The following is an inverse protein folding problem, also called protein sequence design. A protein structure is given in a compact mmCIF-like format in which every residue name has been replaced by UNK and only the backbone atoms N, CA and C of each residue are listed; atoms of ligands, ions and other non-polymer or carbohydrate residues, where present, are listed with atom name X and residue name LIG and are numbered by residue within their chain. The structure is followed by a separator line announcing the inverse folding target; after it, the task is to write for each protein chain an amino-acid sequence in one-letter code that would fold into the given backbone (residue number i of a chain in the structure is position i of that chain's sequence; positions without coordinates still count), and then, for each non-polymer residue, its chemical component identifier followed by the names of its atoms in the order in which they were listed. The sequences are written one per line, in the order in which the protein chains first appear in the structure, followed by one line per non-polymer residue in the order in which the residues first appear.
data_IF_594150004570
#
_entry.id   IF_594150004570
#
_cell.length_a   1.000
_cell.length_b   1.000
_cell.length_c   1.000
_cell.angle_alpha   90.00
_cell.angle_beta   90.00
_cell.angle_gamma   90.00
#
_symmetry.space_group_name_H-M   'P 1'
#
loop_
_entity.id
_entity.type
_entity.pdbx_description
1 polymer ?
#
# COMPACT_ATOMS: atom_id res chain seq x y z
N UNK A 1 -22.04 3.52 -40.05
CA UNK A 1 -21.25 3.23 -38.63
C UNK A 1 -20.96 4.79 -38.15
N UNK A 2 -21.92 5.37 -37.21
CA UNK A 2 -21.64 6.76 -36.75
C UNK A 2 -21.71 6.70 -35.57
N UNK A 3 -21.49 5.99 -34.82
CA UNK A 3 -22.18 6.09 -33.27
C UNK A 3 -20.52 7.10 -32.07
N UNK A 4 -19.51 7.42 -32.61
CA UNK A 4 -18.35 8.13 -32.21
C UNK A 4 -19.06 9.68 -31.87
N UNK A 5 -19.03 10.87 -32.86
CA UNK A 5 -19.38 11.54 -32.66
C UNK A 5 -20.78 12.51 -32.12
N UNK A 6 -21.53 11.10 -32.59
CA UNK A 6 -23.28 11.89 -32.02
C UNK A 6 -22.85 11.37 -30.54
N UNK A 7 -22.42 11.25 -29.93
CA UNK A 7 -22.11 11.40 -28.43
C UNK A 7 -21.62 12.98 -28.05
N UNK A 8 -20.16 13.30 -28.70
CA UNK A 8 -19.77 14.52 -27.97
C UNK A 8 -20.32 15.65 -28.41
N UNK A 9 -21.15 15.77 -29.85
CA UNK A 9 -22.51 16.94 -30.55
C UNK A 9 -23.48 16.95 -28.99
N UNK A 10 -24.13 15.93 -28.71
CA UNK A 10 -24.89 15.67 -27.77
C UNK A 10 -24.43 16.50 -26.67
N UNK A 11 -23.38 16.58 -26.65
CA UNK A 11 -22.51 17.76 -25.19
C UNK A 11 -22.19 18.88 -25.43
N UNK A 12 -22.36 19.35 -26.66
CA UNK A 12 -21.94 21.01 -27.32
C UNK A 12 -20.37 21.05 -27.73
N UNK A 13 -19.40 19.20 -27.78
CA UNK A 13 -18.36 19.42 -28.66
C UNK A 13 -18.47 18.69 -29.82
N UNK A 14 -18.57 20.04 -30.84
CA UNK A 14 -18.91 20.19 -32.03
C UNK A 14 -17.67 20.81 -33.04
N UNK A 15 -16.83 21.39 -32.99
CA UNK A 15 -15.90 21.65 -33.23
C UNK A 15 -14.45 21.62 -32.91
N UNK A 16 -13.72 21.82 -34.27
CA UNK A 16 -12.26 21.41 -34.33
C UNK A 16 -11.31 22.38 -34.56
N UNK A 17 -10.49 22.70 -34.01
CA UNK A 17 -9.66 23.95 -34.47
C UNK A 17 -8.83 23.91 -35.48
N UNK A 18 -8.54 22.76 -35.93
CA UNK A 18 -8.08 22.76 -37.69
C UNK A 18 -9.25 22.15 -38.33
N UNK A 19 -9.34 22.79 -39.48
CA UNK A 19 -10.78 22.74 -40.33
C UNK A 19 -10.07 21.67 -41.75
N UNK A 20 -9.07 21.57 -41.87
CA UNK A 20 -8.54 21.58 -43.15
C UNK A 20 -7.57 20.37 -43.30
N UNK A 21 -7.81 19.34 -42.24
CA UNK A 21 -6.79 17.80 -42.33
C UNK A 21 -7.92 17.07 -41.67
N UNK A 22 -8.20 16.41 -42.57
CA UNK A 22 -8.92 14.88 -42.45
C UNK A 22 -7.81 14.04 -41.25
N UNK A 23 -9.31 13.41 -39.94
CA UNK A 23 -9.04 12.81 -39.31
C UNK A 23 -8.41 11.49 -39.75
N UNK A 24 -8.32 10.90 -38.34
CA UNK A 24 -7.64 9.31 -38.94
C UNK A 24 -8.11 8.75 -37.57
N UNK A 25 -8.33 7.25 -37.51
CA UNK A 25 -8.76 6.53 -36.60
C UNK A 25 -7.63 6.14 -35.71
N UNK A 26 -7.81 5.66 -34.36
CA UNK A 26 -6.78 4.71 -33.56
C UNK A 26 -7.18 4.41 -32.35
N UNK A 27 -6.79 3.59 -31.59
CA UNK A 27 -7.21 2.87 -30.59
C UNK A 27 -6.54 3.52 -29.21
N UNK A 28 -7.46 4.44 -28.50
CA UNK A 28 -7.12 5.10 -27.05
C UNK A 28 -7.23 4.14 -26.18
N UNK A 29 -6.33 4.41 -24.89
CA UNK A 29 -6.11 3.50 -23.92
C UNK A 29 -6.25 1.72 -23.83
N UNK A 30 -5.40 1.30 -25.11
CA UNK A 30 -5.54 0.01 -25.43
C UNK A 30 -4.77 -0.57 -24.06
N UNK A 31 -3.66 -0.16 -23.16
CA UNK A 31 -3.18 -1.03 -22.09
C UNK A 31 -3.52 0.77 -21.12
N UNK A 32 -3.43 -0.24 -19.74
CA UNK A 32 -2.95 0.38 -18.97
C UNK A 32 -1.93 1.63 -18.88
N UNK A 33 -1.37 1.43 -19.37
CA UNK A 33 0.37 2.39 -19.12
C UNK A 33 -0.04 3.03 -20.67
N UNK A 34 -0.44 3.19 -21.53
CA UNK A 34 -0.82 3.93 -22.96
C UNK A 34 -0.97 5.70 -22.69
N UNK A 35 -1.99 5.48 -20.98
CA UNK A 35 -2.48 7.03 -20.44
C UNK A 35 -2.12 6.71 -19.23
N UNK A 36 -0.73 7.64 -19.29
CA UNK A 36 -0.53 8.27 -17.35
C UNK A 36 -0.78 9.80 -17.16
N UNK A 37 -1.43 9.52 -15.58
CA UNK A 37 -1.86 10.88 -15.37
C UNK A 37 -0.75 11.45 -14.29
N UNK A 38 -0.23 12.16 -14.20
CA UNK A 38 0.31 12.84 -13.32
C UNK A 38 -0.77 14.53 -12.60
N UNK A 39 -0.91 14.74 -11.67
CA UNK A 39 -1.28 15.71 -10.95
C UNK A 39 -0.58 16.66 -10.57
N UNK A 40 -0.88 18.04 -10.95
CA UNK A 40 -0.03 18.85 -10.51
C UNK A 40 -0.71 19.96 -9.50
N UNK A 41 -0.40 20.23 -8.40
CA UNK A 41 -0.99 20.78 -6.96
C UNK A 41 -1.08 22.41 -8.01
N UNK A 42 -1.24 23.08 -6.76
CA UNK A 42 -1.41 24.66 -6.38
C UNK A 42 -0.48 25.33 -6.37
N UNK A 43 0.67 24.90 -5.61
CA UNK A 43 1.86 25.28 -5.71
C UNK A 43 2.64 24.98 -7.01
N UNK A 44 2.32 24.27 -8.24
CA UNK A 44 2.43 23.57 -9.16
C UNK A 44 3.46 22.42 -9.65
N UNK A 45 3.83 21.58 -8.18
CA UNK A 45 4.35 20.25 -8.14
C UNK A 45 3.40 19.25 -8.62
N UNK A 46 4.16 18.39 -9.59
CA UNK A 46 3.97 17.01 -9.98
C UNK A 46 3.69 16.21 -9.33
N UNK A 47 2.90 15.88 -8.46
CA UNK A 47 2.89 13.98 -7.63
C UNK A 47 3.39 13.26 -8.85
N UNK A 48 4.01 12.57 -8.00
CA UNK A 48 5.02 11.26 -8.36
C UNK A 48 5.26 10.53 -6.94
N UNK A 49 5.29 9.11 -7.20
CA UNK A 49 5.70 8.03 -6.44
C UNK A 49 7.35 8.23 -5.87
N UNK A 50 7.57 8.98 -4.75
CA UNK A 50 8.60 8.59 -4.05
C UNK A 50 9.28 7.85 -3.30
N UNK A 51 8.74 6.37 -4.01
CA UNK A 51 9.53 5.41 -2.76
C UNK A 51 8.70 4.78 -1.62
N UNK A 52 8.39 3.95 -0.75
CA UNK A 52 8.05 3.28 0.38
C UNK A 52 8.95 3.98 1.43
N UNK A 53 7.94 5.14 2.46
CA UNK A 53 8.50 6.02 3.16
C UNK A 53 7.64 5.52 4.58
N UNK A 54 8.23 4.79 5.43
CA UNK A 54 7.56 4.50 6.64
C UNK A 54 8.05 5.36 7.61
N UNK A 55 6.90 6.13 8.44
CA UNK A 55 7.36 6.97 9.38
C UNK A 55 8.40 6.48 10.24
N UNK A 56 9.45 7.54 10.36
CA UNK A 56 10.57 7.06 11.78
C UNK A 56 9.68 7.89 12.69
N UNK A 57 9.20 6.10 13.43
CA UNK A 57 8.93 6.50 15.24
C UNK A 57 10.32 6.45 15.49
N UNK A 58 10.34 6.83 16.82
CA UNK A 58 11.94 7.33 17.67
C UNK A 58 11.24 5.62 18.06
N UNK A 59 12.97 4.48 18.52
CA UNK A 59 12.81 3.78 19.21
C UNK A 59 12.57 3.71 20.00
N UNK A 60 11.27 3.01 20.78
CA UNK A 60 10.69 2.92 22.18
C UNK A 60 12.07 2.19 22.89
N UNK A 61 13.10 2.93 22.98
CA UNK A 61 14.17 1.90 24.14
C UNK A 61 13.61 0.75 25.36
N UNK A 62 12.41 -0.47 24.56
CA UNK A 62 12.67 -1.29 25.89
C UNK A 62 13.84 -1.92 26.01
N UNK A 63 13.95 -1.68 27.19
CA UNK A 63 15.62 -2.38 27.87
C UNK A 63 14.79 -4.10 27.84
N UNK A 64 15.92 -4.97 27.29
CA UNK A 64 15.65 -6.50 27.00
C UNK A 64 16.16 -6.75 28.61
N UNK A 65 14.64 -6.80 29.15
CA UNK A 65 14.28 -7.67 29.94
C UNK A 65 14.13 -9.05 29.20
N UNK A 66 14.74 -9.97 30.28
CA UNK A 66 14.43 -11.67 30.28
C UNK A 66 12.84 -11.26 29.55
N UNK A 67 12.61 -11.73 28.17
CA UNK A 67 10.99 -11.58 27.94
C UNK A 67 10.96 -13.05 28.48
N UNK A 68 9.77 -13.80 29.81
CA UNK A 68 9.54 -14.37 29.67
C UNK A 68 8.15 -14.96 28.54
N UNK A 69 8.56 -15.23 28.14
CA UNK A 69 7.34 -15.76 26.79
C UNK A 69 6.14 -17.14 26.96
N UNK A 70 5.01 -16.70 27.72
CA UNK A 70 4.02 -17.48 27.49
C UNK A 70 4.10 -18.87 27.05
N UNK A 71 3.71 -20.04 27.48
CA UNK A 71 4.11 -21.05 27.02
C UNK A 71 2.55 -21.01 25.80
N UNK A 72 2.52 -21.83 24.45
CA UNK A 72 1.52 -21.23 23.92
C UNK A 72 -0.17 -22.07 24.45
N UNK A 73 -0.08 -23.12 25.78
CA UNK A 73 -0.86 -24.15 26.47
C UNK A 73 -1.30 -22.37 27.79
N UNK A 74 -0.87 -21.62 27.87
CA UNK A 74 -1.31 -20.62 28.97
C UNK A 74 -1.93 -19.36 28.41
N UNK A 75 -1.98 -19.28 26.61
CA UNK A 75 -2.55 -18.57 26.23
C UNK A 75 -3.88 -18.06 26.46
N UNK A 76 -4.38 -17.29 26.02
CA UNK A 76 -5.66 -16.58 26.35
C UNK A 76 -6.59 -17.65 24.66
N UNK A 77 -8.12 -18.19 24.36
CA UNK A 77 -8.53 -18.49 23.98
C UNK A 77 -8.73 -18.09 22.60
N UNK A 78 -8.56 -16.61 22.43
CA UNK A 78 -8.56 -16.30 21.36
C UNK A 78 -7.16 -15.87 20.49
N UNK A 79 -6.23 -15.75 21.02
CA UNK A 79 -4.89 -16.54 20.85
C UNK A 79 -4.36 -17.22 20.45
N UNK A 80 -5.00 -18.47 21.20
CA UNK A 80 -4.75 -19.60 20.87
C UNK A 80 -5.24 -20.39 18.90
N UNK A 81 -6.37 -19.64 19.14
CA UNK A 81 -7.34 -19.41 18.14
C UNK A 81 -6.24 -18.98 16.02
N UNK A 82 -5.41 -17.84 16.66
CA UNK A 82 -4.98 -16.88 16.14
C UNK A 82 -3.60 -17.50 15.23
N UNK A 83 -2.93 -18.38 16.19
CA UNK A 83 -1.76 -18.97 16.58
C UNK A 83 -1.63 -20.32 16.72
N UNK A 84 -1.26 -21.36 15.77
CA UNK A 84 -0.66 -22.93 16.24
C UNK A 84 -0.02 -23.01 16.94
N UNK A 85 0.20 -24.08 17.99
CA UNK A 85 1.54 -24.23 18.55
C UNK A 85 2.86 -24.13 18.32
N UNK A 86 2.88 -24.40 17.07
CA UNK A 86 4.05 -24.16 15.94
C UNK A 86 4.29 -22.78 15.51
N UNK A 87 3.47 -22.39 15.14
CA UNK A 87 3.15 -21.03 14.57
C UNK A 87 4.20 -20.46 16.11
N UNK A 88 3.35 -20.61 17.16
CA UNK A 88 3.77 -19.33 18.24
C UNK A 88 4.74 -19.74 18.63
N UNK A 89 5.52 -21.25 18.62
CA UNK A 89 6.90 -21.55 18.92
C UNK A 89 7.94 -20.79 18.04
N UNK A 90 7.57 -21.05 16.61
CA UNK A 90 8.11 -20.29 15.49
C UNK A 90 8.63 -18.37 15.90
N UNK A 91 7.26 -18.05 15.86
CA UNK A 91 7.22 -16.53 16.30
C UNK A 91 8.25 -16.38 17.69
N UNK A 92 8.21 -16.80 18.72
CA UNK A 92 8.95 -16.85 19.72
C UNK A 92 10.47 -16.97 19.55
N UNK A 93 11.24 -18.10 18.21
CA UNK A 93 12.42 -18.11 18.07
C UNK A 93 13.00 -16.91 17.39
N UNK A 94 11.70 -16.21 15.98
CA UNK A 94 11.63 -15.12 15.49
C UNK A 94 12.56 -13.97 16.29
N UNK A 95 11.33 -13.91 17.84
CA UNK A 95 11.78 -12.24 18.32
C UNK A 95 13.07 -12.68 19.59
N UNK A 96 13.40 -14.00 19.35
CA UNK A 96 14.49 -14.32 20.39
C UNK A 96 15.56 -14.04 19.71
N UNK A 97 15.64 -14.45 17.99
CA UNK A 97 17.02 -14.13 17.02
C UNK A 97 16.93 -12.84 16.77
N UNK A 98 15.88 -11.98 17.18
CA UNK A 98 15.61 -10.49 16.34
C UNK A 98 15.74 -9.92 17.24
N UNK A 99 15.47 -9.53 18.75
CA UNK A 99 15.49 -8.85 20.07
C UNK A 99 16.55 -8.17 19.59
N UNK A 100 17.85 -8.51 19.46
CA UNK A 100 19.05 -7.42 19.44
C UNK A 100 19.25 -6.68 17.85
N UNK A 101 18.05 -6.47 16.88
CA UNK A 101 18.40 -5.79 15.29
C UNK A 101 17.36 -4.53 15.86
N UNK A 102 17.63 -3.51 15.91
CA UNK A 102 17.38 -2.12 15.77
C UNK A 102 16.07 -1.79 14.72
N UNK A 103 16.41 -2.89 13.70
CA UNK A 103 15.45 -2.83 12.56
C UNK A 103 13.95 -3.64 12.56
N UNK A 104 14.25 -4.52 13.94
CA UNK A 104 12.71 -5.39 13.61
C UNK A 104 12.78 -4.98 15.51
N UNK A 105 12.96 -4.10 16.23
CA UNK A 105 12.28 -3.68 17.60
C UNK A 105 10.46 -3.36 17.73
N UNK A 106 10.32 -3.15 15.94
CA UNK A 106 9.21 -2.80 16.38
C UNK A 106 8.17 -3.62 16.17
N UNK A 107 8.49 -4.85 15.88
CA UNK A 107 7.72 -6.08 15.58
C UNK A 107 7.32 -7.10 17.33
N UNK A 108 7.63 -6.02 17.92
CA UNK A 108 6.47 -6.74 19.28
C UNK A 108 4.94 -6.34 18.85
N UNK A 109 4.91 -7.76 18.72
CA UNK A 109 3.80 -8.34 18.47
C UNK A 109 2.69 -8.37 19.64
N UNK A 110 2.43 -6.88 19.51
CA UNK A 110 1.08 -6.19 20.31
C UNK A 110 0.00 -7.40 21.13
N UNK A 111 0.18 -8.79 21.56
CA UNK A 111 -0.99 -9.77 22.01
C UNK A 111 -1.16 -8.92 23.45
N UNK A 112 -1.27 -7.53 23.49
CA UNK A 112 -2.38 -7.26 25.10
C UNK A 112 -3.49 -7.21 24.89
N UNK A 113 -3.69 -7.77 25.45
CA UNK A 113 -5.14 -8.16 26.24
C UNK A 113 -6.11 -6.59 26.37
N UNK A 114 -6.77 -6.76 24.94
CA UNK A 114 -8.57 -6.14 25.64
C UNK A 114 -9.21 -7.55 26.24
#
# INVERSE_FOLDING_TARGET
MEEGASHEAKFGISEYITKDVDGFRGILKHRYSDFLVNEVDLDGKIIRFSGPSLPKVEPVKVEAKDLDYTVHGELSAEVKALFSPLTWTRLIQMSKKYAGNDIYSHLEVVFLNK
#
